data_IF_552164657690
#
_entry.id   IF_552164657690
#
_cell.length_a   1.000
_cell.length_b   1.000
_cell.length_c   1.000
_cell.angle_alpha   90.00
_cell.angle_beta   90.00
_cell.angle_gamma   90.00
#
_symmetry.space_group_name_H-M   'P 1'
#
loop_
_entity.id
_entity.type
_entity.pdbx_description
1 polymer ?
#
# COMPACT_ATOMS: atom_id res chain seq x y z
N UNK A 1 -20.80 15.72 9.40
CA UNK A 1 -20.51 14.87 9.21
C UNK A 1 -19.17 14.77 7.89
N UNK A 2 -17.86 14.24 8.45
CA UNK A 2 -16.73 14.14 7.64
C UNK A 2 -16.81 12.92 6.60
N UNK A 3 -16.02 12.96 5.89
CA UNK A 3 -15.76 11.66 5.14
C UNK A 3 -14.18 11.68 5.33
N UNK A 4 -13.71 10.53 5.47
CA UNK A 4 -12.44 9.92 5.28
C UNK A 4 -12.13 9.13 4.25
N UNK A 5 -10.80 9.63 3.80
CA UNK A 5 -10.05 8.87 2.34
C UNK A 5 -8.79 8.20 2.82
N UNK A 6 -8.99 6.93 1.95
CA UNK A 6 -7.78 5.93 1.88
C UNK A 6 -7.52 5.58 0.91
N UNK A 7 -6.07 5.59 0.82
CA UNK A 7 -5.24 5.18 -0.58
C UNK A 7 -4.57 4.38 -0.43
N UNK A 8 -4.59 3.06 -0.90
CA UNK A 8 -3.56 1.65 -0.62
C UNK A 8 -3.12 1.43 -1.81
N UNK A 9 -1.96 0.76 -1.45
CA UNK A 9 -1.62 -0.43 -2.41
C UNK A 9 -1.54 -1.82 -2.08
N UNK A 10 -2.64 -2.64 -2.20
CA UNK A 10 -2.71 -3.82 -1.47
C UNK A 10 -2.71 -5.63 -1.83
N UNK A 11 -2.60 -6.21 -1.63
CA UNK A 11 -2.87 -7.75 -2.43
C UNK A 11 -4.03 -7.96 -2.50
N UNK A 12 -4.49 -9.45 -3.38
CA UNK A 12 -6.01 -9.77 -3.76
C UNK A 12 -6.56 -10.39 -2.36
N UNK A 13 -5.39 -10.78 -1.76
CA UNK A 13 -6.08 -11.28 -0.20
C UNK A 13 -6.92 -10.41 0.77
N UNK A 14 -6.03 -9.35 0.59
CA UNK A 14 -6.93 -7.77 1.69
C UNK A 14 -7.74 -6.84 0.43
N UNK A 15 -7.86 -7.12 -0.41
CA UNK A 15 -9.04 -6.88 -1.40
C UNK A 15 -10.28 -7.36 -1.10
N UNK A 16 -9.98 -8.95 -1.14
CA UNK A 16 -11.07 -9.56 -0.36
C UNK A 16 -11.77 -9.84 0.96
N UNK A 17 -10.47 -9.56 1.61
CA UNK A 17 -11.00 -8.88 3.05
C UNK A 17 -11.68 -7.85 3.03
N UNK A 18 -11.13 -6.47 2.49
CA UNK A 18 -12.14 -5.66 2.36
C UNK A 18 -13.17 -5.71 2.11
N UNK A 19 -13.51 -6.15 1.22
CA UNK A 19 -15.01 -6.46 0.60
C UNK A 19 -15.71 -7.71 1.15
N UNK A 20 -15.01 -8.37 2.27
CA UNK A 20 -16.19 -8.58 3.25
C UNK A 20 -16.27 -8.08 4.34
N UNK A 21 -15.53 -7.15 4.60
CA UNK A 21 -15.85 -5.91 5.77
C UNK A 21 -17.13 -5.18 5.14
N UNK A 22 -17.23 -4.45 4.00
CA UNK A 22 -18.12 -3.79 3.41
C UNK A 22 -19.26 -4.75 3.22
N UNK A 23 -19.29 -5.87 3.19
CA UNK A 23 -20.38 -6.82 3.00
C UNK A 23 -20.89 -6.97 4.34
N UNK A 24 -20.28 -7.22 5.40
CA UNK A 24 -20.79 -7.42 6.65
C UNK A 24 -21.36 -6.32 7.27
N UNK A 25 -20.44 -4.91 7.01
CA UNK A 25 -21.13 -3.76 7.76
C UNK A 25 -23.10 -3.37 6.91
N UNK A 26 -23.15 -4.40 5.79
CA UNK A 26 -24.42 -4.15 5.13
C UNK A 26 -24.08 -3.32 4.00
N UNK A 27 -23.45 -2.56 3.11
CA UNK A 27 -22.82 -2.35 2.27
C UNK A 27 -23.05 -2.91 1.03
N UNK A 28 -24.27 -3.17 0.59
CA UNK A 28 -24.79 -4.17 -0.61
C UNK A 28 -23.48 -4.02 -1.97
N UNK A 29 -22.47 -4.33 -2.46
CA UNK A 29 -21.93 -4.13 -3.86
C UNK A 29 -20.53 -5.07 -3.79
N UNK A 30 -20.55 -5.23 -5.26
CA UNK A 30 -19.25 -6.09 -5.23
C UNK A 30 -18.46 -5.00 -5.58
N UNK A 31 -16.97 -5.25 -5.33
CA UNK A 31 -15.74 -4.33 -6.06
C UNK A 31 -15.67 -4.81 -7.55
N UNK A 32 -15.63 -4.01 -8.14
CA UNK A 32 -14.94 -3.92 -9.47
C UNK A 32 -13.86 -2.50 -10.05
N UNK A 33 -13.39 -3.66 -10.92
CA UNK A 33 -12.07 -3.23 -11.28
C UNK A 33 -12.64 -1.99 -12.18
N UNK A 34 -11.72 -0.73 -12.51
CA UNK A 34 -11.43 0.24 -13.42
C UNK A 34 -13.45 1.06 -13.44
N UNK A 35 -13.57 1.48 -11.75
CA UNK A 35 -15.07 2.02 -11.62
C UNK A 35 -14.38 2.17 -10.35
N UNK A 36 -15.25 4.16 -10.42
CA UNK A 36 -15.83 4.37 -8.84
C UNK A 36 -16.97 4.06 -8.85
N UNK A 37 -17.27 3.22 -7.55
CA UNK A 37 -18.25 3.08 -7.16
C UNK A 37 -18.91 2.90 -5.99
N UNK A 38 -19.72 3.67 -5.67
CA UNK A 38 -20.84 4.24 -4.35
C UNK A 38 -21.79 3.37 -4.28
N UNK A 39 -21.62 2.84 -2.70
CA UNK A 39 -22.91 2.58 -1.82
C UNK A 39 -23.36 3.08 -0.90
N UNK A 40 -24.45 3.30 -0.60
CA UNK A 40 -25.33 3.91 0.94
C UNK A 40 -25.49 2.87 1.46
N UNK A 41 -25.82 3.24 2.74
CA UNK A 41 -26.35 2.35 3.97
C UNK A 41 -27.03 3.45 5.27
N UNK A 42 -28.60 3.83 5.36
CA UNK A 42 -28.75 4.36 6.17
C UNK A 42 -28.26 6.22 6.22
N UNK A 43 -27.40 6.37 6.83
CA UNK A 43 -26.56 7.41 6.82
C UNK A 43 -25.31 7.64 6.45
N UNK A 44 -24.82 5.98 6.25
CA UNK A 44 -23.68 6.25 6.16
C UNK A 44 -23.34 5.69 4.38
N UNK A 45 -21.76 6.47 3.73
CA UNK A 45 -21.87 5.75 2.91
C UNK A 45 -20.17 5.14 2.74
N UNK A 46 -19.94 4.50 1.72
CA UNK A 46 -18.63 4.06 1.00
C UNK A 46 -18.68 4.88 -0.12
N UNK A 47 -17.50 4.87 -0.56
CA UNK A 47 -17.20 5.01 -2.14
C UNK A 47 -16.04 4.41 -2.26
N UNK A 48 -15.88 2.91 -3.47
CA UNK A 48 -14.40 2.46 -3.50
C UNK A 48 -14.20 2.21 -5.09
N UNK A 49 -12.81 2.61 -5.26
CA UNK A 49 -11.91 2.18 -6.59
C UNK A 49 -11.08 1.17 -6.40
N UNK A 50 -10.52 0.19 -7.27
CA UNK A 50 -9.71 -0.16 -7.10
C UNK A 50 -9.16 -0.53 -8.34
N UNK A 51 -7.70 -0.34 -8.91
CA UNK A 51 -7.21 -0.52 -10.00
C UNK A 51 -5.80 -1.52 -10.01
N UNK A 52 -5.63 -2.23 -11.04
CA UNK A 52 -4.72 -3.26 -11.00
C UNK A 52 -2.95 -2.06 -10.95
N UNK A 53 -2.08 -3.00 -10.31
CA UNK A 53 -0.80 -2.18 -10.68
C UNK A 53 0.22 -2.98 -9.83
N UNK A 54 1.09 -3.58 -11.09
CA UNK A 54 2.07 -4.83 -10.73
C UNK A 54 1.06 -6.09 -10.26
N UNK A 55 1.98 -6.82 -9.09
CA UNK A 55 1.51 -7.65 -8.88
C UNK A 55 0.18 -7.50 -7.80
N UNK A 56 -0.19 -5.92 -7.43
CA UNK A 56 -1.51 -6.31 -6.59
C UNK A 56 -2.35 -4.56 -6.65
N UNK A 57 -2.86 -4.12 -6.46
CA UNK A 57 -4.19 -3.46 -6.15
C UNK A 57 -4.23 -2.16 -5.82
N UNK A 58 -4.55 -0.63 -6.04
CA UNK A 58 -4.41 0.46 -6.00
C UNK A 58 -5.77 0.37 -5.30
N UNK A 59 -6.18 1.14 -4.33
CA UNK A 59 -7.39 0.94 -3.62
C UNK A 59 -7.49 2.25 -2.66
N UNK A 60 -8.51 3.38 -3.62
CA UNK A 60 -8.84 4.27 -3.27
C UNK A 60 -10.74 3.73 -2.40
N UNK A 61 -10.66 4.63 -1.22
CA UNK A 61 -11.77 4.18 -0.24
C UNK A 61 -12.12 5.28 0.54
N UNK A 62 -13.37 5.81 0.46
CA UNK A 62 -13.82 7.07 0.69
C UNK A 62 -15.23 6.37 1.63
N UNK A 63 -14.99 6.79 3.16
CA UNK A 63 -16.22 6.55 3.80
C UNK A 63 -16.35 7.86 5.09
N UNK A 64 -17.67 7.75 5.37
CA UNK A 64 -18.21 8.31 6.63
C UNK A 64 -18.38 7.16 7.60
N UNK A 65 -18.52 6.43 7.05
CA UNK A 65 -18.79 4.93 8.47
C UNK A 65 -17.50 4.90 9.16
N UNK A 66 -17.32 5.08 10.39
CA UNK A 66 -16.02 5.21 11.34
C UNK A 66 -15.88 3.91 11.99
N UNK A 67 -17.15 2.78 12.14
CA UNK A 67 -16.82 1.38 12.73
C UNK A 67 -16.49 0.60 11.35
N UNK A 68 -16.77 1.11 10.16
CA UNK A 68 -15.87 0.36 8.89
C UNK A 68 -14.57 -0.03 8.74
N UNK A 69 -14.03 1.48 8.96
CA UNK A 69 -12.82 2.18 8.90
C UNK A 69 -11.75 1.46 9.61
N UNK A 70 -12.67 1.36 11.17
CA UNK A 70 -11.60 0.52 12.37
C UNK A 70 -11.75 -1.04 11.93
N UNK A 71 -12.52 -1.26 11.30
CA UNK A 71 -12.79 -2.97 10.94
C UNK A 71 -11.99 -3.69 9.49
N UNK A 72 -11.61 -2.43 9.02
CA UNK A 72 -10.55 -2.71 7.86
C UNK A 72 -9.37 -3.89 8.40
N UNK A 73 -8.97 -4.17 7.67
CA UNK A 73 -7.35 -5.34 7.77
C UNK A 73 -6.32 -4.15 7.50
N UNK A 74 -4.74 -4.53 8.16
CA UNK A 74 -4.02 -4.08 7.94
C UNK A 74 -3.62 -3.48 6.15
N UNK A 75 -3.57 -2.75 5.62
CA UNK A 75 -3.47 -1.79 4.61
C UNK A 75 -1.95 -1.40 4.52
N UNK A 76 -1.17 -1.78 4.94
CA UNK A 76 0.40 -1.73 4.80
C UNK A 76 0.82 -2.28 2.96
N UNK A 77 1.42 -1.97 2.68
CA UNK A 77 2.21 -2.43 1.54
C UNK A 77 2.67 -4.02 0.97
N UNK A 78 2.15 -4.72 0.35
CA UNK A 78 2.96 -5.82 -0.24
C UNK A 78 4.77 -5.38 -0.21
N UNK A 79 5.29 -6.42 0.08
CA UNK A 79 6.77 -6.26 -0.26
C UNK A 79 7.20 -6.00 -1.65
N UNK A 80 8.33 -5.51 -1.72
CA UNK A 80 8.70 -5.23 -3.27
C UNK A 80 8.65 -6.14 -4.26
N UNK A 81 9.10 -7.60 -3.86
CA UNK A 81 9.03 -8.59 -4.89
C UNK A 81 7.76 -9.33 -5.22
N UNK A 82 6.68 -8.84 -3.93
CA UNK A 82 5.15 -9.34 -4.00
C UNK A 82 4.52 -8.26 -5.02
N UNK A 83 5.11 -7.15 -4.77
CA UNK A 83 3.99 -6.02 -6.08
C UNK A 83 5.14 -6.28 -7.31
N UNK A 84 6.41 -6.38 -7.72
CA UNK A 84 7.06 -6.71 -8.98
C UNK A 84 8.14 -7.59 -8.57
N UNK A 85 7.48 -9.21 -8.64
CA UNK A 85 8.34 -10.56 -8.45
C UNK A 85 8.90 -10.55 -10.06
N UNK A 86 8.86 -10.37 -11.01
CA UNK A 86 9.91 -10.10 -12.02
C UNK A 86 11.22 -9.06 -12.35
N UNK A 87 11.18 -7.96 -11.50
CA UNK A 87 12.57 -7.35 -11.20
C UNK A 87 13.04 -8.00 -10.28
N UNK A 88 14.29 -7.64 -10.78
CA UNK A 88 15.67 -7.73 -9.90
C UNK A 88 16.58 -6.73 -9.89
N UNK A 89 16.13 -6.40 -7.99
CA UNK A 89 16.47 -5.42 -7.65
C UNK A 89 18.29 -4.87 -7.39
N UNK A 90 18.84 -5.64 -8.28
CA UNK A 90 20.23 -5.42 -8.42
C UNK A 90 20.91 -4.84 -9.49
N UNK A 91 19.82 -4.57 -10.74
CA UNK A 91 19.76 -3.71 -12.09
C UNK A 91 18.85 -2.74 -11.83
N UNK A 92 18.39 -1.92 -10.59
CA UNK A 92 17.37 -1.06 -10.41
C UNK A 92 18.28 0.09 -10.14
N UNK A 93 19.02 0.57 -11.88
CA UNK A 93 19.72 1.83 -11.50
C UNK A 93 19.08 3.12 -11.85
N UNK A 94 17.48 2.69 -12.50
CA UNK A 94 16.81 3.51 -13.06
C UNK A 94 15.49 2.96 -12.64
N UNK A 95 14.96 3.30 -11.44
CA UNK A 95 13.17 2.81 -10.97
C UNK A 95 12.51 3.52 -12.28
N UNK A 96 11.80 2.99 -13.06
CA UNK A 96 10.55 3.98 -14.00
C UNK A 96 9.60 3.41 -14.07
N UNK A 97 8.25 4.08 -14.62
CA UNK A 97 7.05 3.67 -14.51
C UNK A 97 6.43 3.19 -14.05
N UNK A 98 5.19 1.87 -13.70
CA UNK A 98 4.75 1.33 -12.34
C UNK A 98 5.65 1.29 -11.30
N UNK A 99 6.42 0.49 -11.58
CA UNK A 99 7.58 0.98 -10.57
C UNK A 99 7.95 1.82 -9.64
N UNK A 100 8.67 2.87 -10.15
CA UNK A 100 8.80 3.86 -9.32
C UNK A 100 7.60 4.60 -8.76
N UNK A 101 6.33 4.48 -9.52
CA UNK A 101 5.27 5.46 -9.31
C UNK A 101 5.05 4.67 -7.55
N UNK A 102 4.90 3.40 -7.69
CA UNK A 102 4.36 2.53 -6.87
C UNK A 102 5.38 2.55 -5.94
N UNK A 103 7.04 2.48 -6.00
CA UNK A 103 7.99 2.93 -4.93
C UNK A 103 7.41 3.80 -4.31
N UNK A 104 7.38 5.28 -4.99
CA UNK A 104 7.35 6.80 -4.37
C UNK A 104 5.90 6.83 -3.46
N UNK A 105 4.74 6.24 -4.18
CA UNK A 105 3.58 7.08 -3.79
C UNK A 105 2.85 5.75 -2.37
N UNK A 106 3.95 4.61 -2.13
CA UNK A 106 3.16 3.47 -1.25
C UNK A 106 4.04 3.09 -0.48
N UNK A 107 5.17 2.11 -1.02
CA UNK A 107 6.12 1.87 -0.61
C UNK A 107 7.05 2.83 0.35
N UNK A 108 7.59 3.48 0.21
CA UNK A 108 8.95 4.29 0.60
C UNK A 108 8.09 5.08 1.69
N UNK A 109 6.76 6.06 1.43
CA UNK A 109 5.68 6.24 2.87
C UNK A 109 6.04 5.53 3.99
N UNK A 110 5.44 4.17 3.57
CA UNK A 110 5.13 3.31 4.49
C UNK A 110 6.57 2.90 5.55
N UNK A 111 7.73 2.39 4.23
CA UNK A 111 9.07 2.08 5.22
C UNK A 111 9.40 3.65 5.84
N UNK A 112 9.09 4.30 5.31
CA UNK A 112 9.76 5.90 6.54
C UNK A 112 8.52 5.61 7.60
N UNK A 113 7.56 5.32 7.96
CA UNK A 113 6.56 5.17 9.22
C UNK A 113 7.38 4.34 10.28
N UNK A 114 7.96 3.32 9.59
CA UNK A 114 8.51 2.16 10.24
C UNK A 114 9.25 2.46 11.43
N UNK A 115 8.98 2.06 12.55
CA UNK A 115 10.20 2.15 13.82
C UNK A 115 11.56 2.23 12.98
N UNK A 116 12.67 2.60 13.40
CA UNK A 116 14.02 1.88 13.18
C UNK A 116 14.08 0.45 13.52
N UNK A 117 13.41 -0.19 14.82
CA UNK A 117 13.51 -1.55 15.18
C UNK A 117 12.96 -2.66 14.19
N UNK A 118 11.62 -1.62 13.22
CA UNK A 118 10.85 -2.62 12.54
C UNK A 118 11.60 -2.52 11.42
N UNK A 119 12.35 -1.46 10.92
CA UNK A 119 13.59 -1.80 9.92
C UNK A 119 14.27 -2.49 9.95
N UNK A 120 14.86 -2.47 11.18
CA UNK A 120 15.90 -3.46 11.13
C UNK A 120 15.89 -5.09 11.25
N UNK A 121 14.24 -5.13 11.47
CA UNK A 121 14.24 -6.32 11.41
C UNK A 121 14.03 -6.79 10.19
N UNK A 122 13.15 -6.15 9.44
CA UNK A 122 12.77 -6.08 8.03
C UNK A 122 14.25 -5.84 6.91
N UNK A 123 15.11 -5.67 7.57
CA UNK A 123 16.51 -5.70 7.03
C UNK A 123 17.13 -7.21 7.22
N UNK A 124 16.81 -7.78 8.07
CA UNK A 124 17.62 -8.87 8.78
C UNK A 124 17.02 -10.67 8.63
N UNK A 125 15.57 -10.22 7.92
CA UNK A 125 14.76 -11.46 7.55
C UNK A 125 15.65 -11.99 7.07
N UNK A 126 16.12 -13.68 6.85
CA UNK A 126 16.47 -14.18 5.98
C UNK A 126 15.15 -14.91 4.65
N UNK A 127 14.18 -14.44 5.35
CA UNK A 127 13.32 -15.11 4.13
C UNK A 127 12.90 -13.95 2.81
N UNK A 128 13.45 -12.63 3.75
CA UNK A 128 13.72 -11.48 2.55
C UNK A 128 14.23 -11.81 1.39
N UNK A 129 14.15 -11.66 0.13
CA UNK A 129 15.71 -11.40 -1.06
C UNK A 129 16.64 -10.33 -0.44
N UNK A 130 18.53 -11.33 -0.85
CA UNK A 130 19.01 -10.34 0.05
C UNK A 130 19.19 -9.20 -1.35
N UNK A 131 19.12 -8.65 -2.51
CA UNK A 131 18.70 -8.05 -3.29
C UNK A 131 17.91 -7.00 -3.45
N UNK A 132 16.68 -7.57 -2.96
CA UNK A 132 15.66 -6.58 -2.03
C UNK A 132 16.23 -5.69 -0.73
N UNK A 133 16.58 -6.58 -0.07
CA UNK A 133 17.29 -5.42 1.34
C UNK A 133 18.43 -4.99 0.97
N UNK A 134 19.63 -5.27 0.38
CA UNK A 134 20.62 -4.84 -0.08
C UNK A 134 20.13 -3.35 -1.00
N UNK A 135 19.14 -3.38 -1.97
CA UNK A 135 18.79 -2.01 -2.59
C UNK A 135 17.84 -0.98 -1.31
N UNK A 136 16.74 -1.84 -0.61
CA UNK A 136 16.47 -0.90 0.66
C UNK A 136 17.33 0.20 1.98
N UNK A 137 18.73 -0.36 1.72
CA UNK A 137 19.59 -0.47 2.57
C UNK A 137 20.09 0.59 1.76
N UNK A 138 20.48 0.68 0.59
CA UNK A 138 21.26 2.04 0.14
C UNK A 138 20.50 2.91 -0.47
N UNK A 139 19.20 3.23 -0.61
CA UNK A 139 17.61 4.08 -0.44
C UNK A 139 17.79 4.45 0.76
N UNK A 140 17.55 4.23 1.94
CA UNK A 140 17.77 4.43 3.13
C UNK A 140 18.91 5.00 3.78
N UNK A 141 20.11 4.91 2.89
CA UNK A 141 21.77 5.60 3.58
C UNK A 141 21.13 6.62 2.70
N UNK A 142 21.09 6.82 1.17
CA UNK A 142 20.69 7.51 0.39
C UNK A 142 19.94 8.89 0.97
N UNK A 143 19.20 8.63 1.70
CA UNK A 143 17.99 9.36 2.19
C UNK A 143 18.48 10.46 3.13
N UNK A 144 19.38 9.55 3.83
CA UNK A 144 19.44 10.27 5.66
C UNK A 144 20.72 11.22 4.89
N UNK A 145 21.97 10.95 4.32
CA UNK A 145 22.43 11.87 3.51
C UNK A 145 22.27 13.14 2.66
N UNK A 146 20.77 12.93 2.07
CA UNK A 146 20.37 14.46 1.97
C UNK A 146 19.51 15.57 2.78
N UNK A 147 19.46 14.85 4.05
CA UNK A 147 19.11 15.83 5.09
C UNK A 147 19.89 16.38 5.88
N UNK A 148 21.50 16.11 5.57
CA UNK A 148 22.69 16.85 6.01
C UNK A 148 23.50 17.33 4.86
N UNK A 149 22.66 18.07 4.28
CA UNK A 149 23.18 19.62 3.50
C UNK A 149 23.57 20.82 4.54
N UNK A 150 25.02 21.15 4.57
CA UNK A 150 25.37 21.99 5.61
C UNK A 150 25.12 23.73 4.26
N UNK A 151 24.20 24.67 5.55
CA UNK A 151 23.90 25.66 4.79
C UNK A 151 25.27 26.24 5.17
#
# INVERSE_FOLDING_TARGET
>A
MGAYSLDAHVTVDIISSVQRQIEKFGFLGRLQTGCFQTHLQDQEAISLQAEPLGGGFTLLLVSNSIDLLEALPDLSPPAPWQAFPGVDASGLGSRQGSLDYWWRQYWWPYWQSLTRVQRNEWLHDAAHPEDWRSYVRLQDASADNDTESPA
#
